data_IF_286151695904
#
_entry.id   IF_286151695904
#
_cell.length_a   1.000
_cell.length_b   1.000
_cell.length_c   1.000
_cell.angle_alpha   90.00
_cell.angle_beta   90.00
_cell.angle_gamma   90.00
#
_symmetry.space_group_name_H-M   'P 1'
#
loop_
_entity.id
_entity.type
_entity.pdbx_description
1 polymer ?
#
# COMPACT_ATOMS: atom_id res chain seq x y z
N UNK A 1 -18.87 5.30 4.73
CA UNK A 1 -17.89 6.40 3.66
C UNK A 1 -17.30 5.33 3.30
N UNK A 2 -17.22 5.23 1.43
CA UNK A 2 -15.96 4.36 0.49
C UNK A 2 -15.03 5.77 0.25
N UNK A 3 -13.89 4.85 1.06
CA UNK A 3 -12.55 5.73 0.95
C UNK A 3 -11.98 5.23 -0.46
N UNK A 4 -12.00 6.37 -1.36
CA UNK A 4 -11.07 6.44 -2.29
C UNK A 4 -10.24 5.86 -2.78
N UNK A 5 -9.72 5.23 -3.47
CA UNK A 5 -8.75 4.07 -3.34
C UNK A 5 -7.43 5.44 -4.17
N UNK A 6 -7.12 6.13 -3.54
CA UNK A 6 -4.98 6.43 -3.49
C UNK A 6 -4.86 5.47 -2.78
N UNK A 7 -4.31 4.80 -3.16
CA UNK A 7 -2.76 4.46 -3.49
C UNK A 7 -1.85 3.58 -3.77
N UNK A 8 -2.89 2.41 -4.30
CA UNK A 8 -2.15 1.31 -5.29
C UNK A 8 -2.98 0.99 -6.63
N UNK A 9 -3.95 1.85 -6.83
CA UNK A 9 -4.88 1.49 -8.22
C UNK A 9 -4.25 2.64 -9.63
N UNK A 10 -3.59 3.51 -8.54
CA UNK A 10 -2.59 4.49 -9.43
C UNK A 10 -1.41 4.13 -9.56
N UNK A 11 -0.61 3.44 -8.79
CA UNK A 11 0.45 2.85 -9.01
C UNK A 11 0.79 1.64 -9.60
N UNK A 12 -0.64 1.29 -9.90
CA UNK A 12 -0.84 -0.49 -10.89
C UNK A 12 -1.78 -0.05 -11.31
N UNK A 13 -1.96 0.77 -12.35
CA UNK A 13 -3.32 0.77 -12.88
C UNK A 13 -4.06 -0.16 -14.40
N UNK A 14 -2.54 -0.52 -14.76
CA UNK A 14 -2.70 -2.10 -15.28
C UNK A 14 -3.85 -3.25 -14.64
N UNK A 15 -3.74 -3.09 -13.32
CA UNK A 15 -3.84 -4.15 -11.71
C UNK A 15 -5.36 -3.52 -11.10
N UNK A 16 -5.82 -2.57 -11.69
CA UNK A 16 -7.11 -2.15 -10.95
C UNK A 16 -7.37 -2.94 -10.56
N UNK A 17 -8.02 -3.91 -12.11
CA UNK A 17 -9.62 -4.61 -11.89
C UNK A 17 -8.97 -5.89 -10.69
N UNK A 18 -8.16 -6.01 -10.77
CA UNK A 18 -7.43 -7.50 -10.01
C UNK A 18 -7.40 -7.18 -8.85
N UNK A 19 -7.11 -5.52 -8.68
CA UNK A 19 -6.93 -5.00 -7.30
C UNK A 19 -8.42 -4.55 -6.34
N UNK A 20 -8.93 -4.78 -7.36
CA UNK A 20 -10.91 -3.84 -6.71
C UNK A 20 -11.38 -5.36 -7.02
N UNK A 21 -10.96 -6.57 -7.38
CA UNK A 21 -11.52 -8.08 -6.80
C UNK A 21 -10.70 -8.58 -5.52
N UNK A 22 -9.43 -8.80 -5.60
CA UNK A 22 -8.72 -8.83 -4.17
C UNK A 22 -9.13 -8.00 -3.28
N UNK A 23 -9.59 -6.74 -3.28
CA UNK A 23 -9.90 -6.37 -1.67
C UNK A 23 -11.64 -6.42 -1.38
N UNK A 24 -12.37 -7.48 -2.67
CA UNK A 24 -13.56 -7.90 -2.21
C UNK A 24 -13.60 -9.14 -1.98
N UNK A 25 -12.77 -9.89 -2.53
CA UNK A 25 -12.32 -11.61 -1.93
C UNK A 25 -11.72 -11.63 -1.27
N UNK A 26 -10.59 -10.77 -0.64
CA UNK A 26 -9.29 -11.10 -0.20
C UNK A 26 -9.50 -9.94 1.14
N UNK A 27 -10.12 -10.36 2.21
CA UNK A 27 -10.15 -9.32 3.47
C UNK A 27 -8.97 -9.16 4.13
N UNK A 28 -7.39 -10.07 3.96
CA UNK A 28 -6.14 -9.39 4.11
C UNK A 28 -6.22 -8.28 3.28
N UNK A 29 -5.52 -9.02 1.72
CA UNK A 29 -5.62 -7.43 0.81
C UNK A 29 -5.54 -6.44 1.14
N UNK A 30 -7.52 -6.26 1.41
CA UNK A 30 -8.09 -4.77 1.75
C UNK A 30 -7.20 -4.76 3.01
N UNK A 31 -7.15 -4.92 4.58
CA UNK A 31 -6.29 -4.59 5.28
C UNK A 31 -5.23 -4.14 5.13
N UNK A 32 -3.88 -4.86 4.65
CA UNK A 32 -3.11 -4.63 4.12
C UNK A 32 -2.29 -3.18 2.97
N UNK A 33 -3.93 -3.15 1.82
CA UNK A 33 -4.07 -1.99 1.08
C UNK A 33 -4.27 -0.89 2.06
N UNK A 34 -5.17 -0.77 3.03
CA UNK A 34 -4.95 0.60 4.04
C UNK A 34 -3.57 0.60 4.62
N UNK A 35 -2.99 -0.61 5.47
CA UNK A 35 -2.10 -0.67 6.29
C UNK A 35 -0.72 0.47 5.24
N UNK A 36 -0.67 0.37 3.91
CA UNK A 36 0.18 1.02 3.12
C UNK A 36 -0.17 2.15 2.82
N UNK A 37 -1.48 2.67 3.03
CA UNK A 37 -2.15 3.89 2.55
C UNK A 37 -1.47 4.50 4.05
N UNK A 38 -1.97 4.01 4.99
CA UNK A 38 -1.70 4.96 6.59
C UNK A 38 -0.50 4.86 6.55
N UNK A 39 0.57 4.03 5.87
CA UNK A 39 2.07 4.12 6.16
C UNK A 39 2.21 5.60 5.18
N UNK A 40 1.69 5.42 3.92
CA UNK A 40 2.61 6.54 3.38
C UNK A 40 1.38 7.98 3.78
N UNK A 41 0.51 8.10 4.38
CA UNK A 41 0.44 9.27 5.13
C UNK A 41 0.96 9.92 6.39
N UNK A 42 1.34 8.56 7.20
CA UNK A 42 2.23 8.87 8.88
C UNK A 42 3.41 9.36 7.95
N UNK A 43 4.23 8.95 6.95
CA UNK A 43 5.64 9.17 6.44
C UNK A 43 6.05 11.03 5.57
N UNK A 44 3.98 11.14 5.28
CA UNK A 44 4.20 12.79 4.77
C UNK A 44 3.92 13.60 5.49
N UNK A 45 3.27 13.22 6.74
CA UNK A 45 2.92 13.37 8.05
C UNK A 45 4.54 13.81 8.59
N UNK A 46 5.11 13.02 8.64
CA UNK A 46 6.33 13.02 9.39
C UNK A 46 7.53 14.10 8.58
N UNK A 47 7.43 14.03 7.61
CA UNK A 47 7.74 15.07 6.37
C UNK A 47 7.83 16.47 6.91
N UNK A 48 6.38 16.20 6.99
CA UNK A 48 5.48 18.04 6.86
C UNK A 48 5.66 18.68 8.77
N UNK A 49 6.15 17.43 9.18
CA UNK A 49 6.21 18.15 10.90
C UNK A 49 7.80 18.52 11.06
N UNK A 50 8.65 18.40 10.12
CA UNK A 50 9.95 18.70 10.21
C UNK A 50 10.80 17.77 10.82
N UNK A 51 10.26 16.46 11.77
CA UNK A 51 11.00 15.72 12.61
C UNK A 51 12.01 14.97 11.44
N UNK A 52 13.17 15.29 12.25
CA UNK A 52 14.50 15.02 10.96
C UNK A 52 14.12 13.39 10.51
N UNK A 53 14.47 13.26 9.14
CA UNK A 53 14.12 12.38 8.29
C UNK A 53 15.42 11.04 8.51
N UNK A 54 15.94 11.64 9.58
CA UNK A 54 17.10 10.65 10.60
C UNK A 54 16.93 9.70 11.38
N UNK A 55 15.74 9.86 11.86
CA UNK A 55 14.91 8.84 12.75
C UNK A 55 14.95 7.93 12.51
N UNK A 56 15.51 6.80 13.12
CA UNK A 56 15.22 5.02 13.10
C UNK A 56 13.35 4.83 12.71
N UNK A 57 12.67 5.63 13.09
CA UNK A 57 11.23 5.72 13.02
C UNK A 57 10.96 6.11 11.77
N UNK A 58 11.62 6.68 11.28
CA UNK A 58 11.02 7.10 9.61
C UNK A 58 11.98 6.22 8.72
N UNK A 59 12.76 5.43 8.62
CA UNK A 59 13.68 4.68 8.05
C UNK A 59 12.95 3.42 7.95
N UNK A 60 12.18 3.02 9.64
CA UNK A 60 11.17 1.88 9.61
C UNK A 60 10.08 1.61 8.67
N UNK A 61 9.66 2.81 8.87
CA UNK A 61 7.93 3.47 7.66
C UNK A 61 8.46 3.14 6.50
N UNK A 62 9.62 3.61 5.59
CA UNK A 62 10.22 4.03 4.20
C UNK A 62 10.62 2.56 4.00
N UNK A 63 10.96 1.24 4.80
CA UNK A 63 10.97 0.15 4.66
C UNK A 63 9.71 -0.59 4.84
N UNK A 64 8.78 -0.73 5.74
CA UNK A 64 7.48 -1.18 5.32
C UNK A 64 6.80 -0.68 4.66
N UNK A 65 6.48 0.70 3.92
CA UNK A 65 5.82 1.21 2.98
C UNK A 65 6.37 0.21 1.75
N UNK A 66 7.97 -0.43 1.60
CA UNK A 66 8.36 -0.72 0.40
C UNK A 66 7.96 -2.24 0.27
N UNK A 67 8.17 -2.66 1.93
CA UNK A 67 7.67 -4.09 1.79
C UNK A 67 6.50 -4.49 1.53
N UNK A 68 5.45 -3.67 2.18
CA UNK A 68 4.26 -3.38 1.85
C UNK A 68 3.63 -3.97 0.64
N UNK A 69 4.35 -2.59 -0.40
CA UNK A 69 4.12 -2.51 -1.81
C UNK A 69 4.69 -3.79 -2.79
N UNK A 70 5.71 -4.45 -2.28
CA UNK A 70 6.15 -5.57 -2.81
C UNK A 70 5.22 -6.66 -2.43
N UNK A 71 4.37 -6.98 -1.15
CA UNK A 71 3.86 -7.56 -0.66
C UNK A 71 2.52 -7.80 -1.56
N UNK A 72 1.94 -6.30 -1.43
CA UNK A 72 0.82 -6.40 -2.27
C UNK A 72 1.04 -6.88 -3.79
N UNK A 73 1.96 -6.23 -4.89
CA UNK A 73 2.03 -6.31 -5.75
C UNK A 73 2.43 -8.05 -6.03
N UNK A 74 2.89 -8.90 -5.05
CA UNK A 74 2.99 -10.29 -5.21
C UNK A 74 1.65 -11.01 -5.64
N UNK A 75 0.48 -10.65 -4.29
CA UNK A 75 -0.49 -11.10 -4.21
C UNK A 75 -1.71 -10.56 -5.43
N UNK A 76 -1.47 -9.39 -6.01
CA UNK A 76 -1.92 -9.19 -7.29
C UNK A 76 -1.26 -10.37 -8.60
N UNK A 77 0.14 -10.18 -8.35
CA UNK A 77 0.92 -10.90 -9.75
C UNK A 77 0.14 -12.36 -9.75
N UNK A 78 -0.06 -12.98 -8.25
CA UNK A 78 -0.20 -14.43 -8.26
C UNK A 78 -2.06 -14.87 -8.48
N UNK A 79 -2.34 -13.38 -7.79
CA UNK A 79 -3.94 -13.86 -8.49
C UNK A 79 -3.91 -13.97 -10.16
N UNK A 80 -3.13 -13.18 -10.92
CA UNK A 80 -3.17 -13.11 -12.36
C UNK A 80 -2.43 -14.01 -13.56
N UNK A 81 -1.38 -15.37 -12.41
CA UNK A 81 -0.33 -15.86 -12.84
C UNK A 81 -0.75 -17.66 -12.31
N UNK A 82 -2.62 -17.84 -12.33
CA UNK A 82 -3.16 -18.91 -12.53
C UNK A 82 -3.70 -19.01 -13.88
N UNK A 83 -2.56 -19.13 -14.75
CA UNK A 83 -2.72 -19.40 -16.43
C UNK A 83 -2.18 -21.06 -16.59
#
# INVERSE_FOLDING_TARGET
>A
MPIAPHDLDQDFPEYADTIRRLQQEDVQFKVESDTYHKLDKQIRGLQESGIGTDDEHYTSLKKQRAYLKQHLYNRISNSGQSG
#
